data_IF_139549262100
#
_entry.id   IF_139549262100
#
_cell.length_a   1.000
_cell.length_b   1.000
_cell.length_c   1.000
_cell.angle_alpha   90.00
_cell.angle_beta   90.00
_cell.angle_gamma   90.00
#
_symmetry.space_group_name_H-M   'P 1'
#
loop_
_entity.id
_entity.type
_entity.pdbx_description
1 polymer ?
#
# COMPACT_ATOMS: atom_id res chain seq x y z
N UNK A 1 -3.94 -33.33 -31.56
CA UNK A 1 -3.20 -31.48 -31.71
C UNK A 1 -4.08 -30.58 -31.17
N UNK A 2 -5.72 -30.87 -31.15
CA UNK A 2 -6.49 -29.66 -30.92
C UNK A 2 -6.29 -29.63 -29.29
N UNK A 3 -6.33 -30.73 -28.84
CA UNK A 3 -6.53 -30.86 -27.14
C UNK A 3 -5.20 -30.21 -26.61
N UNK A 4 -4.25 -30.81 -27.28
CA UNK A 4 -2.98 -30.40 -26.81
C UNK A 4 -2.49 -28.67 -26.93
N UNK A 5 -2.99 -28.10 -28.26
CA UNK A 5 -3.24 -26.89 -28.12
C UNK A 5 -3.66 -25.89 -27.15
N UNK A 6 -5.10 -26.20 -26.97
CA UNK A 6 -5.82 -26.18 -25.42
C UNK A 6 -5.24 -25.91 -24.12
N UNK A 7 -4.70 -27.19 -24.14
CA UNK A 7 -3.59 -27.20 -22.70
C UNK A 7 -3.22 -26.83 -22.49
N UNK A 8 -1.35 -26.45 -23.82
CA UNK A 8 -0.83 -25.43 -23.72
C UNK A 8 -1.23 -23.80 -23.58
N UNK A 9 -2.30 -23.59 -23.58
CA UNK A 9 -3.25 -22.22 -23.56
C UNK A 9 -3.64 -22.19 -22.28
N UNK A 10 -4.19 -22.79 -21.45
CA UNK A 10 -4.77 -23.25 -20.26
C UNK A 10 -3.07 -22.73 -19.35
N UNK A 11 -2.27 -23.71 -19.55
CA UNK A 11 -1.28 -23.38 -18.95
C UNK A 11 0.01 -21.90 -18.88
N UNK A 12 -0.33 -21.37 -20.30
CA UNK A 12 0.28 -20.05 -20.36
C UNK A 12 -1.06 -18.83 -19.50
N UNK A 13 -2.03 -19.43 -19.59
CA UNK A 13 -3.41 -17.99 -19.11
C UNK A 13 -3.02 -18.59 -17.23
N UNK A 14 -2.39 -19.50 -16.72
CA UNK A 14 -2.56 -19.62 -15.41
C UNK A 14 -1.08 -18.94 -14.52
N UNK A 15 0.14 -19.13 -15.82
CA UNK A 15 0.90 -18.48 -15.75
C UNK A 15 0.89 -17.06 -15.73
N UNK A 16 0.33 -16.33 -16.37
CA UNK A 16 -0.08 -14.91 -16.56
C UNK A 16 -0.82 -14.56 -15.52
N UNK A 17 -1.85 -15.50 -14.91
CA UNK A 17 -2.46 -15.03 -13.68
C UNK A 17 -1.38 -15.27 -12.08
N UNK A 18 0.00 -16.12 -12.13
CA UNK A 18 0.60 -15.91 -11.38
C UNK A 18 1.33 -14.93 -11.51
N UNK A 19 1.78 -13.89 -12.26
CA UNK A 19 2.72 -13.48 -11.96
C UNK A 19 1.76 -12.10 -11.44
N UNK A 20 1.79 -11.28 -10.28
CA UNK A 20 2.74 -10.99 -9.62
C UNK A 20 2.52 -9.99 -8.63
N UNK A 21 1.86 -10.89 -7.66
CA UNK A 21 1.50 -9.91 -5.95
C UNK A 21 2.69 -10.51 -5.21
N UNK A 22 3.43 -9.94 -5.84
CA UNK A 22 5.29 -10.37 -5.62
C UNK A 22 5.80 -9.22 -4.96
N UNK A 23 5.37 -9.00 -3.43
CA UNK A 23 6.03 -7.45 -2.84
C UNK A 23 4.52 -6.56 -2.18
N UNK A 24 3.57 -6.72 -3.00
CA UNK A 24 2.65 -5.75 -2.83
C UNK A 24 1.28 -6.40 -1.70
N UNK A 25 1.72 -7.59 -1.50
CA UNK A 25 0.72 -8.71 -0.66
C UNK A 25 1.51 -8.35 0.94
N UNK A 26 0.54 -8.30 2.18
CA UNK A 26 0.54 -7.71 3.14
C UNK A 26 1.26 -9.73 3.84
N UNK A 27 1.94 -9.96 4.23
CA UNK A 27 3.04 -11.14 5.20
C UNK A 27 1.82 -11.09 6.97
N UNK A 28 0.78 -9.96 7.29
CA UNK A 28 -0.33 -10.47 7.90
C UNK A 28 -1.08 -9.29 8.59
N UNK A 29 -1.95 -9.54 9.34
CA UNK A 29 -2.34 -8.77 9.94
C UNK A 29 -2.83 -7.30 10.45
N UNK A 30 -1.26 -6.89 10.62
CA UNK A 30 -1.23 -5.55 10.96
C UNK A 30 -1.78 -4.11 9.86
N UNK A 31 -1.52 -4.57 9.06
CA UNK A 31 -2.46 -3.83 7.91
C UNK A 31 -4.01 -4.06 7.49
N UNK A 32 -4.84 -5.25 8.05
CA UNK A 32 -5.76 -4.96 7.93
C UNK A 32 -7.04 -3.47 7.92
N UNK A 33 -6.70 -2.68 8.97
CA UNK A 33 -7.09 -1.29 9.29
C UNK A 33 -7.10 -0.50 7.92
N UNK A 34 -6.18 -0.68 6.81
CA UNK A 34 -6.02 -0.19 5.75
C UNK A 34 -6.48 -0.74 5.06
N UNK A 35 -6.38 -2.05 4.29
CA UNK A 35 -7.12 -2.54 3.67
C UNK A 35 -8.59 -2.72 3.85
N UNK A 36 -8.73 -3.21 4.33
CA UNK A 36 -10.68 -3.08 5.19
C UNK A 36 -11.13 -1.90 4.07
N UNK A 37 -10.19 -0.98 4.49
CA UNK A 37 -11.29 0.65 4.18
C UNK A 37 -11.04 0.81 2.57
N UNK A 38 -9.25 0.41 2.16
CA UNK A 38 -8.80 1.13 0.76
C UNK A 38 -9.40 0.23 -0.38
N UNK A 39 -9.48 -1.53 0.35
CA UNK A 39 -9.70 -2.84 -0.52
C UNK A 39 -8.80 -2.84 -1.62
N UNK A 40 -6.89 -2.32 -1.29
CA UNK A 40 -6.40 -3.05 -1.60
C UNK A 40 -5.22 -2.61 0.21
N UNK A 41 -3.85 -3.36 -0.42
CA UNK A 41 -2.67 -3.22 0.76
C UNK A 41 -2.01 -1.59 0.15
N UNK A 42 -1.40 -1.22 1.26
CA UNK A 42 -0.48 0.06 1.33
C UNK A 42 0.59 -0.24 0.55
N UNK A 43 1.00 -1.24 0.14
CA UNK A 43 1.75 -1.67 -1.04
C UNK A 43 1.47 -1.58 -2.17
N UNK A 44 -0.05 -1.83 -2.43
CA UNK A 44 -0.12 -1.96 -4.18
C UNK A 44 -0.83 -0.18 -4.11
N UNK A 45 -1.41 0.80 -3.16
CA UNK A 45 -1.70 2.35 -3.11
C UNK A 45 -0.27 2.91 -3.50
N UNK A 46 0.47 2.12 -3.11
CA UNK A 46 2.09 3.10 -3.01
C UNK A 46 2.43 3.00 -4.45
N UNK A 47 2.60 1.52 -4.70
CA UNK A 47 2.57 1.27 -6.72
C UNK A 47 1.61 1.69 -7.65
N UNK A 48 0.64 1.79 -7.21
CA UNK A 48 -0.21 2.58 -7.97
C UNK A 48 -0.32 3.95 -8.21
N UNK A 49 0.57 5.26 -7.22
CA UNK A 49 0.61 6.42 -7.03
C UNK A 49 1.57 6.09 -7.90
N UNK A 50 2.86 5.46 -7.94
CA UNK A 50 4.46 5.68 -9.02
C UNK A 50 3.95 5.81 -10.00
N UNK A 51 2.71 4.03 -9.88
CA UNK A 51 2.45 3.98 -11.79
C UNK A 51 2.15 5.07 -12.74
N UNK A 52 1.71 5.99 -11.83
CA UNK A 52 1.00 7.62 -12.70
C UNK A 52 1.93 8.11 -13.50
N UNK A 53 3.54 8.19 -12.80
CA UNK A 53 4.64 8.62 -13.32
C UNK A 53 5.51 7.77 -14.09
N UNK A 54 5.85 6.36 -13.98
CA UNK A 54 6.16 5.30 -14.37
C UNK A 54 5.82 3.89 -14.72
N UNK A 55 4.79 3.54 -15.47
CA UNK A 55 4.19 2.50 -15.53
C UNK A 55 4.82 0.75 -15.57
N UNK A 56 6.17 1.12 -15.88
CA UNK A 56 6.76 -0.11 -15.30
C UNK A 56 7.76 -0.23 -14.06
N UNK A 57 6.70 0.83 -12.88
CA UNK A 57 7.39 0.96 -11.43
C UNK A 57 6.39 -0.60 -10.70
N UNK A 58 7.88 -1.30 -10.34
CA UNK A 58 6.93 -2.43 -9.60
C UNK A 58 7.17 -2.34 -7.75
N UNK A 59 6.52 -2.46 -6.94
CA UNK A 59 7.33 -2.18 -5.57
C UNK A 59 8.26 -3.80 -5.24
N UNK A 60 9.29 -3.64 -4.55
CA UNK A 60 10.20 -3.67 -4.45
C UNK A 60 10.05 -4.51 -2.77
N UNK A 61 10.89 -5.48 -2.56
CA UNK A 61 11.21 -5.84 -1.02
C UNK A 61 11.47 -4.43 -0.24
N UNK A 62 10.84 -4.18 0.53
CA UNK A 62 11.38 -2.67 1.62
C UNK A 62 12.32 -3.42 2.61
N UNK A 63 13.38 -2.18 2.37
CA UNK A 63 14.37 -2.23 3.57
C UNK A 63 13.76 -1.86 4.74
N UNK A 64 14.35 -2.56 5.78
CA UNK A 64 13.94 -2.27 7.27
C UNK A 64 14.57 -0.99 7.72
N UNK A 65 15.74 -0.36 7.07
CA UNK A 65 16.65 0.20 7.39
C UNK A 65 15.75 1.66 6.44
N UNK A 66 15.27 2.81 7.46
CA UNK A 66 14.21 3.87 6.93
C UNK A 66 15.10 5.04 6.67
N UNK A 67 14.50 5.29 5.22
CA UNK A 67 13.21 5.27 4.28
C UNK A 67 13.89 3.79 3.63
N UNK A 68 12.16 2.89 3.54
CA UNK A 68 12.38 1.80 3.45
C UNK A 68 12.62 1.69 1.63
N UNK A 69 12.42 2.71 0.49
CA UNK A 69 12.54 3.29 -0.59
C UNK A 69 12.73 4.53 -0.46
N UNK A 70 13.26 4.86 -1.81
CA UNK A 70 13.84 6.27 -2.38
C UNK A 70 12.74 6.96 -3.58
N UNK A 71 13.12 8.27 -3.44
CA UNK A 71 12.15 9.43 -4.78
C UNK A 71 13.23 9.02 -5.75
N UNK A 72 13.97 7.94 -6.58
CA UNK A 72 14.60 7.96 -7.47
C UNK A 72 14.52 8.21 -8.90
N UNK A 73 13.15 8.10 -9.06
CA UNK A 73 12.24 8.20 -10.41
C UNK A 73 12.40 9.91 -11.27
N UNK A 74 12.41 9.21 -12.66
CA UNK A 74 12.87 10.44 -13.43
C UNK A 74 12.20 11.45 -13.66
N UNK A 75 10.07 11.28 -13.15
CA UNK A 75 9.45 12.15 -13.22
C UNK A 75 9.20 12.07 -11.68
N UNK A 76 9.48 12.96 -10.94
CA UNK A 76 9.20 13.11 -9.41
C UNK A 76 8.16 13.13 -9.03
N UNK A 77 7.13 13.81 -9.89
CA UNK A 77 5.81 14.28 -9.28
C UNK A 77 5.15 13.69 -8.50
N UNK A 78 5.04 11.87 -8.64
CA UNK A 78 4.09 10.86 -8.15
C UNK A 78 5.27 10.41 -6.45
N UNK A 79 6.42 10.90 -6.60
CA UNK A 79 7.04 10.16 -5.37
C UNK A 79 7.86 11.38 -4.57
N UNK A 80 8.09 12.89 -5.27
CA UNK A 80 8.56 13.66 -4.49
C UNK A 80 7.44 14.32 -3.61
N UNK A 81 6.75 13.61 -2.85
CA UNK A 81 6.01 14.36 -1.74
C UNK A 81 5.84 13.18 -0.42
N UNK A 82 5.20 13.93 0.78
CA UNK A 82 4.72 13.43 1.97
C UNK A 82 4.21 12.46 2.18
N UNK A 83 3.12 11.91 0.68
CA UNK A 83 1.83 11.01 0.72
C UNK A 83 3.17 9.67 0.48
N UNK A 84 3.63 9.97 -0.93
CA UNK A 84 4.19 8.87 -1.13
C UNK A 84 5.41 7.95 -0.10
N UNK A 85 6.13 9.14 0.61
CA UNK A 85 7.09 8.92 1.54
C UNK A 85 5.91 8.07 3.13
N UNK A 86 4.66 8.54 3.29
CA UNK A 86 3.71 7.97 4.08
C UNK A 86 3.73 6.38 4.28
N UNK A 87 3.19 6.06 2.26
CA UNK A 87 2.52 5.04 1.74
C UNK A 87 3.64 4.17 1.91
N UNK A 88 5.09 4.30 1.71
CA UNK A 88 6.10 3.57 1.64
C UNK A 88 6.68 2.90 2.51
N UNK A 89 6.57 3.99 3.74
CA UNK A 89 6.38 3.64 5.33
C UNK A 89 5.24 2.17 5.44
N UNK A 90 3.92 2.82 5.15
CA UNK A 90 2.88 1.75 5.51
C UNK A 90 3.21 0.38 4.73
N UNK A 91 3.94 0.50 3.34
CA UNK A 91 4.08 -0.62 2.68
C UNK A 91 5.29 -1.31 3.21
N UNK A 92 6.06 -0.67 3.93
CA UNK A 92 7.09 -1.35 4.84
C UNK A 92 6.65 -2.39 6.02
N UNK A 93 5.61 -1.80 6.62
CA UNK A 93 4.91 -2.40 7.99
C UNK A 93 4.05 -3.34 7.63
N UNK A 94 3.55 -3.13 6.06
CA UNK A 94 2.63 -4.33 5.33
C UNK A 94 3.59 -5.80 5.22
N UNK A 95 4.80 -5.57 4.85
CA UNK A 95 5.76 -6.58 4.00
C UNK A 95 6.15 -7.50 5.38
N UNK A 96 6.36 -6.54 6.50
CA UNK A 96 7.15 -7.24 7.76
C UNK A 96 6.42 -7.81 8.33
N UNK A 97 5.49 -8.18 8.34
CA UNK A 97 4.41 -8.71 9.27
C UNK A 97 4.46 -8.16 10.61
N UNK A 98 4.48 -7.30 11.02
CA UNK A 98 4.34 -6.49 12.12
C UNK A 98 2.96 -6.97 12.97
N UNK A 99 2.04 -7.81 12.79
CA UNK A 99 1.29 -8.11 13.45
C UNK A 99 0.58 -7.19 14.13
N UNK A 100 0.49 -7.33 15.62
CA UNK A 100 -0.13 -6.53 16.77
C UNK A 100 0.88 -5.66 17.56
N UNK A 101 2.68 -5.77 16.38
CA UNK A 101 3.45 -4.38 16.97
C UNK A 101 3.53 -3.68 17.22
N UNK A 102 4.55 -2.69 17.49
CA UNK A 102 4.92 -1.07 16.98
C UNK A 102 4.78 -0.60 15.87
N UNK A 103 5.11 -1.59 15.03
CA UNK A 103 5.35 -1.13 13.82
C UNK A 103 7.28 -0.64 13.67
N UNK A 104 7.46 -0.42 12.54
CA UNK A 104 8.84 0.43 11.93
C UNK A 104 8.43 1.73 11.62
N UNK A 105 9.24 2.88 12.66
CA UNK A 105 9.12 4.34 12.26
C UNK A 105 10.23 4.38 11.87
N UNK A 106 9.82 6.34 11.09
CA UNK A 106 11.32 6.83 10.66
C UNK A 106 11.38 7.88 11.63
N UNK A 107 12.92 8.00 11.87
CA UNK A 107 13.89 9.50 12.38
C UNK A 107 13.51 10.76 12.24
N UNK A 108 13.72 11.40 12.73
CA UNK A 108 14.39 12.43 12.20
C UNK A 108 14.99 12.41 10.93
N UNK A 109 14.78 13.20 9.57
CA UNK A 109 16.12 13.41 8.19
C UNK A 109 15.51 11.60 7.24
N UNK A 110 14.27 10.98 8.33
CA UNK A 110 14.43 9.67 7.03
C UNK A 110 13.52 10.62 5.82
N UNK A 111 12.73 11.60 5.86
CA UNK A 111 11.76 11.82 4.89
C UNK A 111 12.52 12.78 3.75
N UNK A 112 14.11 13.48 4.14
CA UNK A 112 14.86 14.20 3.64
C UNK A 112 15.62 13.14 2.73
N UNK A 113 16.26 11.99 3.68
CA UNK A 113 16.83 10.96 2.57
C UNK A 113 16.07 10.29 1.86
N UNK A 114 14.34 9.78 1.81
CA UNK A 114 13.72 9.85 0.61
C UNK A 114 13.71 10.58 -0.28
N UNK A 115 13.65 12.07 0.17
CA UNK A 115 13.68 12.48 -1.13
C UNK A 115 15.25 12.95 -1.99
N UNK A 116 15.95 12.44 -1.36
CA UNK A 116 17.34 12.47 -1.56
C UNK A 116 18.06 11.31 -2.63
N UNK A 117 17.44 10.31 -1.94
CA UNK A 117 17.36 9.24 -2.78
C UNK A 117 18.99 8.59 -3.40
N UNK A 118 19.41 8.38 -4.63
CA UNK A 118 20.21 7.95 -5.23
C UNK A 118 21.08 9.51 -5.91
N UNK A 119 20.72 10.73 -5.91
CA UNK A 119 21.40 11.90 -6.25
C UNK A 119 22.30 12.53 -5.49
N UNK A 120 23.16 13.09 -5.90
CA UNK A 120 24.51 13.38 -5.71
C UNK A 120 24.79 14.80 -5.23
N UNK A 121 23.16 15.19 -5.20
CA UNK A 121 23.57 16.64 -4.75
C UNK A 121 21.45 16.93 -4.82
N UNK A 122 21.32 17.48 -3.59
CA UNK A 122 20.05 18.32 -3.95
C UNK A 122 19.18 16.83 -3.65
N UNK A 123 17.75 17.10 -3.78
CA UNK A 123 17.06 16.88 -3.40
C UNK A 123 15.76 16.85 -4.80
N UNK A 124 14.51 15.88 -4.79
CA UNK A 124 13.63 15.79 -5.37
C UNK A 124 13.46 17.22 -5.97
N UNK A 125 12.73 17.39 -6.66
CA UNK A 125 12.00 18.81 -7.50
C UNK A 125 10.95 18.73 -8.10
N UNK A 126 10.05 19.21 -7.93
CA UNK A 126 9.02 20.12 -7.25
C UNK A 126 8.31 19.14 -5.92
N UNK A 127 9.12 19.73 -4.62
CA UNK A 127 8.61 19.02 -3.42
C UNK A 127 7.41 19.35 -3.00
N UNK A 128 6.22 18.24 -2.79
CA UNK A 128 5.05 18.97 -2.26
C UNK A 128 4.89 18.18 -1.19
N UNK A 129 4.62 18.53 -0.09
CA UNK A 129 4.47 18.03 1.29
C UNK A 129 2.73 18.24 1.81
N UNK A 130 2.49 17.32 1.96
CA UNK A 130 0.95 17.22 2.52
C UNK A 130 -0.11 17.15 1.25
N UNK A 131 0.33 17.83 0.14
CA UNK A 131 -0.40 17.06 -0.75
C UNK A 131 0.36 16.57 -2.09
N UNK A 132 -0.70 16.59 -3.34
CA UNK A 132 0.03 16.02 -4.46
C UNK A 132 -0.10 17.03 -5.94
N UNK A 133 0.62 16.95 -6.63
CA UNK A 133 1.16 17.97 -7.67
C UNK A 133 -0.56 18.16 -8.35
N UNK A 134 -0.97 19.10 -9.25
CA UNK A 134 -2.25 19.25 -9.82
C UNK A 134 -2.26 17.90 -10.53
N UNK A 135 -1.48 17.45 -11.13
CA UNK A 135 -1.33 16.51 -12.44
C UNK A 135 -1.51 15.11 -11.71
N UNK A 136 -0.84 14.60 -10.71
CA UNK A 136 -0.84 13.50 -10.24
C UNK A 136 -1.67 13.68 -9.60
N UNK A 137 -2.71 14.48 -9.14
CA UNK A 137 -3.39 14.65 -7.87
C UNK A 137 -4.97 14.06 -9.10
N UNK A 138 -5.33 14.78 -10.22
CA UNK A 138 -5.97 13.97 -11.24
C UNK A 138 -6.11 13.35 -11.68
N UNK A 139 -5.02 12.37 -11.77
CA UNK A 139 -4.67 10.95 -12.34
C UNK A 139 -5.03 9.77 -11.12
N UNK A 140 -4.71 10.01 -9.67
CA UNK A 140 -5.17 9.52 -8.57
C UNK A 140 -6.89 9.63 -8.77
N UNK A 141 -7.31 10.60 -8.61
CA UNK A 141 -8.64 10.42 -8.13
C UNK A 141 -9.49 9.67 -9.73
N UNK A 142 -8.85 10.02 -11.41
CA UNK A 142 -9.40 8.99 -12.32
C UNK A 142 -9.12 7.46 -12.26
N UNK A 143 -8.01 7.21 -11.70
CA UNK A 143 -7.65 5.75 -11.23
C UNK A 143 -8.08 5.16 -10.07
N UNK A 144 -9.52 6.09 -9.56
CA UNK A 144 -9.77 6.00 -8.32
C UNK A 144 -8.29 5.13 -6.91
N UNK A 145 -7.81 5.74 -7.07
CA UNK A 145 -6.92 5.21 -6.33
C UNK A 145 -7.21 6.05 -5.12
N UNK A 146 -7.39 5.50 -3.98
CA UNK A 146 -7.62 5.67 -2.27
C UNK A 146 -6.51 5.94 -1.51
N UNK A 147 -6.73 7.16 -1.29
CA UNK A 147 -5.22 7.28 -0.28
C UNK A 147 -5.77 8.40 0.98
N UNK A 148 -6.25 7.95 2.02
CA UNK A 148 -6.52 8.88 3.59
C UNK A 148 -6.02 10.12 3.32
N UNK A 149 -7.29 10.67 4.16
CA UNK A 149 -7.17 12.12 3.86
C UNK A 149 -5.94 12.17 5.16
N UNK A 150 -6.40 11.60 5.86
CA UNK A 150 -5.16 11.81 7.02
C UNK A 150 -4.01 12.22 6.10
N UNK A 151 -3.08 11.24 5.66
CA UNK A 151 -1.79 11.07 4.64
C UNK A 151 -1.70 12.61 4.25
N UNK A 152 -2.75 13.33 3.57
CA UNK A 152 -2.79 14.82 3.07
C UNK A 152 -2.55 15.87 4.64
N UNK A 153 -2.31 15.52 5.96
CA UNK A 153 -2.49 16.41 7.10
C UNK A 153 -1.33 15.90 8.08
N UNK A 154 -0.87 14.43 8.11
CA UNK A 154 -0.09 13.90 8.69
C UNK A 154 1.52 13.82 7.71
N UNK A 155 2.15 15.24 8.48
CA UNK A 155 3.27 14.96 8.25
C UNK A 155 4.51 15.90 9.57
N UNK A 156 5.47 15.35 9.73
CA UNK A 156 5.78 15.49 10.72
C UNK A 156 7.25 16.72 10.37
N UNK A 157 7.61 17.75 10.52
CA UNK A 157 8.65 18.64 9.91
C UNK A 157 9.57 18.33 9.45
N UNK A 158 10.29 17.66 10.76
CA UNK A 158 11.37 16.97 11.20
C UNK A 158 11.95 15.99 9.95
N UNK A 159 11.08 15.29 8.94
CA UNK A 159 11.12 14.07 8.25
C UNK A 159 10.29 12.37 8.91
N UNK A 160 10.24 12.79 9.92
CA UNK A 160 9.99 11.59 10.97
C UNK A 160 8.54 10.86 10.51
N UNK A 161 8.44 9.70 10.68
CA UNK A 161 6.82 9.30 10.61
C UNK A 161 6.97 7.89 11.48
N UNK A 162 5.75 8.33 12.32
CA UNK A 162 5.31 6.61 13.06
C UNK A 162 4.25 6.00 12.94
N UNK A 163 4.42 4.47 13.17
CA UNK A 163 3.08 3.98 12.49
C UNK A 163 1.94 3.84 13.21
N UNK A 164 2.29 3.70 15.10
CA UNK A 164 1.79 3.58 16.03
C UNK A 164 0.41 5.12 15.38
N UNK A 165 1.24 5.79 16.08
CA UNK A 165 0.61 7.84 15.70
C UNK A 165 -0.69 7.48 14.29
N UNK A 166 0.38 6.73 13.15
CA UNK A 166 -0.85 7.01 12.07
C UNK A 166 -2.15 6.33 11.62
N UNK A 167 -1.89 4.80 12.57
CA UNK A 167 -2.52 3.89 12.19
C UNK A 167 -4.02 4.71 13.46
N UNK A 168 -3.64 5.14 14.68
CA UNK A 168 -4.40 5.55 15.65
C UNK A 168 -5.17 7.16 15.11
N UNK A 169 -4.56 8.11 14.48
CA UNK A 169 -5.21 9.42 13.60
C UNK A 169 -5.90 9.12 12.85
N UNK A 170 -5.32 8.14 12.00
CA UNK A 170 -6.28 7.57 10.83
C UNK A 170 -7.52 6.76 11.64
N UNK A 171 -7.67 5.96 12.42
CA UNK A 171 -8.65 5.14 12.65
C UNK A 171 -9.64 6.39 13.46
N UNK A 172 -9.04 7.18 13.88
CA UNK A 172 -9.82 8.42 14.79
C UNK A 172 -11.08 9.27 13.73
N UNK A 173 -10.07 9.32 12.69
CA UNK A 173 -10.52 10.26 11.46
C UNK A 173 -11.56 9.57 10.66
N UNK A 174 -11.65 8.25 10.75
CA UNK A 174 -12.26 7.10 10.19
C UNK A 174 -13.64 7.40 11.25
N UNK A 175 -13.65 7.37 12.81
CA UNK A 175 -15.11 7.32 13.39
C UNK A 175 -15.48 8.46 13.59
N UNK A 176 -14.64 9.52 13.47
CA UNK A 176 -14.87 11.27 12.98
C UNK A 176 -16.09 11.46 11.96
N UNK A 177 -15.44 10.32 10.97
CA UNK A 177 -16.10 11.34 9.51
C UNK A 177 -16.95 10.24 8.94
N UNK A 178 -17.67 9.06 9.95
CA UNK A 178 -18.57 8.39 9.47
C UNK A 178 -17.88 7.37 8.18
N UNK A 179 -17.02 6.93 7.92
CA UNK A 179 -16.09 6.18 7.20
C UNK A 179 -16.00 7.12 5.78
N UNK A 180 -15.74 8.77 5.57
CA UNK A 180 -15.73 9.35 4.56
C UNK A 180 -14.56 9.91 4.00
N UNK A 181 -13.34 8.87 4.20
CA UNK A 181 -12.35 9.14 4.63
C UNK A 181 -11.12 9.74 3.50
N UNK A 182 -12.31 9.50 1.96
CA UNK A 182 -11.34 9.59 0.86
C UNK A 182 -12.10 10.94 0.36
N UNK A 183 -11.85 12.38 0.76
CA UNK A 183 -12.50 13.26 0.25
C UNK A 183 -11.94 13.88 -0.82
N UNK A 184 -10.66 14.01 -0.75
CA UNK A 184 -9.54 14.57 -1.78
C UNK A 184 -9.92 13.85 -3.20
N UNK A 185 -10.93 13.08 -3.22
CA UNK A 185 -11.58 12.70 -4.85
C UNK A 185 -12.84 12.38 -4.76
N UNK A 186 -14.08 13.04 -5.84
CA UNK A 186 -14.88 12.86 -5.78
C UNK A 186 -15.60 11.63 -6.10
N UNK A 187 -14.67 11.11 -7.25
CA UNK A 187 -15.12 9.55 -7.29
C UNK A 187 -15.41 8.35 -6.16
N UNK A 188 -14.19 8.73 -5.19
CA UNK A 188 -14.06 8.10 -4.05
C UNK A 188 -14.63 8.19 -2.58
N UNK A 189 -15.79 9.40 -2.76
CA UNK A 189 -16.26 9.70 -1.90
C UNK A 189 -17.69 8.57 -1.46
N UNK A 190 -18.02 8.51 -0.54
CA UNK A 190 -19.26 7.70 -0.18
C UNK A 190 -20.42 8.79 -0.21
N UNK A 191 -21.32 8.21 -1.49
CA UNK A 191 -22.36 9.21 -1.38
C UNK A 191 -23.48 8.61 -0.72
N UNK A 192 -23.54 9.26 0.68
CA UNK A 192 -24.18 8.33 1.72
C UNK A 192 -26.09 9.05 1.46
N UNK A 193 -26.23 7.91 0.05
CA UNK A 193 -27.75 8.33 -0.20
C UNK A 193 -28.71 7.80 1.13
N UNK A 194 -29.01 8.45 1.65
CA UNK A 194 -30.06 8.68 2.92
C UNK A 194 -31.47 7.68 1.92
N UNK A 195 -32.20 6.82 2.77
CA UNK A 195 -33.25 6.15 1.77
C UNK A 195 -34.27 8.26 1.95
N UNK A 196 -34.51 8.22 1.23
CA UNK A 196 -35.77 9.32 1.04
C UNK A 196 -36.69 8.77 1.42
N UNK A 197 -37.66 8.54 2.55
CA UNK A 197 -39.03 8.05 2.61
C UNK A 197 -39.92 9.57 1.77
N UNK A 198 -40.94 8.87 1.00
CA UNK A 198 -41.57 8.84 0.25
C UNK A 198 -42.32 10.07 1.21
N UNK A 199 -42.57 11.30 0.43
CA UNK A 199 -43.89 11.93 0.22
C UNK A 199 -44.00 12.76 -0.64
N UNK A 200 -45.26 11.95 -1.27
CA UNK A 200 -45.70 11.97 -2.61
C UNK A 200 -46.55 13.45 -2.79
N UNK A 201 -45.86 14.48 -3.36
CA UNK A 201 -46.96 15.86 -3.24
C UNK A 201 -46.87 16.12 -4.71
N UNK A 202 -48.72 15.43 -5.47
CA UNK A 202 -48.55 16.11 -6.63
C UNK A 202 -48.84 17.73 -7.24
N UNK A 203 -48.37 18.01 -7.68
CA UNK A 203 -49.17 19.69 -8.63
C UNK A 203 -48.35 19.76 -10.03
N UNK A 204 -49.36 20.06 -10.80
CA UNK A 204 -49.39 20.29 -12.38
C UNK A 204 -48.46 21.09 -12.51
N UNK A 205 -47.45 21.75 -14.03
CA UNK A 205 -47.75 21.74 -14.76
C UNK A 205 -46.47 21.62 -16.02
N UNK A 206 -46.93 22.33 -16.99
CA UNK A 206 -46.30 22.18 -18.56
C UNK A 206 -44.87 22.77 -18.65
N UNK A 207 -43.76 22.55 -19.43
CA UNK A 207 -43.49 22.74 -20.73
C UNK A 207 -42.69 21.77 -21.24
N UNK A 208 -42.74 21.84 -22.83
CA UNK A 208 -42.26 21.30 -24.06
C UNK A 208 -40.81 21.59 -24.05
N UNK A 209 -39.82 20.77 -24.08
CA UNK A 209 -38.42 21.12 -25.07
C UNK A 209 -37.99 19.54 -25.19
N UNK A 210 -37.65 18.95 -26.94
CA UNK A 210 -36.69 17.91 -26.70
C UNK A 210 -35.25 18.33 -26.85
N UNK A 211 -35.01 17.04 -26.24
CA UNK A 211 -33.54 16.73 -26.44
C UNK A 211 -33.61 15.37 -26.57
N UNK A 212 -33.13 15.39 -28.20
CA UNK A 212 -32.89 13.85 -28.10
C UNK A 212 -31.93 12.80 -27.43
N UNK A 213 -32.62 11.63 -27.16
CA UNK A 213 -31.56 10.61 -26.36
C UNK A 213 -31.15 9.61 -27.28
N UNK A 214 -30.16 9.01 -27.91
CA UNK A 214 -29.61 7.88 -28.52
C UNK A 214 -30.23 6.76 -27.52
N UNK A 215 -31.09 5.91 -27.64
CA UNK A 215 -31.03 4.81 -27.54
C UNK A 215 -30.56 3.63 -27.38
N UNK A 216 -29.90 3.06 -26.92
CA UNK A 216 -28.83 1.84 -27.08
C UNK A 216 -29.86 0.86 -26.14
N UNK A 217 -30.44 0.12 -27.38
CA UNK A 217 -30.86 -1.13 -26.84
C UNK A 217 -30.30 -2.14 -25.91
N UNK A 218 -31.00 -2.42 -24.62
CA UNK A 218 -30.36 -3.66 -23.98
C UNK A 218 -30.59 -5.03 -25.25
N UNK A 219 -29.43 -5.59 -25.47
CA UNK A 219 -29.78 -7.09 -26.50
C UNK A 219 -30.18 -8.17 -25.22
N UNK A 220 -31.72 -8.38 -25.48
CA UNK A 220 -32.21 -9.63 -24.36
C UNK A 220 -31.43 -10.76 -24.74
N UNK A 221 -30.66 -11.32 -24.53
CA UNK A 221 -29.86 -13.06 -24.70
C UNK A 221 -30.82 -13.71 -24.31
N UNK A 222 -32.17 -14.39 -24.80
CA UNK A 222 -32.82 -15.08 -24.82
C UNK A 222 -32.31 -16.49 -24.60
N UNK A 223 -32.09 -17.34 -22.91
CA UNK A 223 -32.21 -18.43 -22.56
C UNK A 223 -32.21 -19.48 -23.91
N UNK A 224 -31.60 -20.47 -23.52
CA UNK A 224 -31.54 -21.94 -24.36
C UNK A 224 -30.29 -22.33 -25.16
N UNK A 225 -29.94 -23.60 -24.38
CA UNK A 225 -29.19 -24.77 -25.27
C UNK A 225 -27.56 -24.98 -25.07
N UNK A 226 -27.00 -25.38 -23.65
CA UNK A 226 -26.47 -26.72 -24.36
C UNK A 226 -26.30 -27.16 -22.43
N UNK A 227 -27.24 -28.24 -22.02
CA UNK A 227 -26.49 -29.37 -21.46
C UNK A 227 -25.18 -30.62 -22.15
N UNK A 228 -24.19 -30.60 -21.17
CA UNK A 228 -23.12 -31.70 -21.49
C UNK A 228 -21.93 -31.83 -21.88
N UNK A 229 -21.01 -31.13 -20.49
CA UNK A 229 -19.45 -31.03 -20.28
C UNK A 229 -19.22 -31.61 -18.60
N UNK A 230 -20.37 -31.81 -18.14
CA UNK A 230 -19.98 -32.13 -16.53
C UNK A 230 -19.57 -33.17 -16.53
N UNK A 231 -19.39 -34.24 -17.19
CA UNK A 231 -19.15 -35.93 -16.77
C UNK A 231 -17.05 -35.95 -17.25
N UNK A 232 -16.90 -35.18 -17.82
CA UNK A 232 -15.56 -34.92 -18.25
C UNK A 232 -14.66 -34.59 -16.85
N UNK A 233 -14.75 -33.64 -16.73
CA UNK A 233 -13.86 -32.85 -15.86
C UNK A 233 -13.50 -33.49 -14.35
N UNK A 234 -14.99 -34.14 -13.74
CA UNK A 234 -14.68 -34.84 -12.80
C UNK A 234 -13.23 -36.20 -12.46
N UNK A 235 -13.78 -36.69 -13.28
CA UNK A 235 -12.82 -38.13 -14.04
C UNK A 235 -11.23 -37.81 -13.78
N UNK A 236 -10.68 -36.36 -14.43
CA UNK A 236 -9.28 -36.32 -14.65
C UNK A 236 -9.26 -35.24 -13.34
N UNK A 237 -10.04 -34.73 -12.45
CA UNK A 237 -9.40 -34.26 -11.42
C UNK A 237 -9.71 -34.89 -10.17
N UNK A 238 -10.30 -35.96 -10.37
CA UNK A 238 -10.04 -37.24 -9.42
C UNK A 238 -8.63 -37.70 -9.46
N UNK A 239 -8.43 -38.40 -10.70
CA UNK A 239 -7.43 -39.20 -10.74
C UNK A 239 -6.33 -38.47 -10.81
N UNK A 240 -5.88 -37.39 -10.86
CA UNK A 240 -4.78 -36.00 -10.54
C UNK A 240 -4.35 -36.27 -9.33
N UNK A 241 -5.53 -35.88 -8.63
CA UNK A 241 -5.28 -35.73 -7.20
C UNK A 241 -5.34 -36.92 -6.05
N UNK A 242 -5.40 -38.20 -6.66
CA UNK A 242 -5.23 -39.08 -6.32
C UNK A 242 -3.81 -39.66 -6.57
N UNK A 243 -2.98 -39.75 -7.88
CA UNK A 243 -1.83 -40.05 -8.02
C UNK A 243 -0.83 -38.48 -7.33
N UNK A 244 -1.65 -37.82 -7.41
CA UNK A 244 -0.54 -36.52 -6.27
C UNK A 244 0.06 -37.01 -4.90
N UNK A 245 -1.72 -37.50 -4.51
CA UNK A 245 -1.52 -37.79 -3.18
C UNK A 245 -0.53 -39.10 -2.84
N UNK A 246 -0.99 -40.17 -3.97
CA UNK A 246 0.04 -41.27 -3.60
C UNK A 246 1.91 -40.96 -3.72
N UNK A 247 2.02 -40.27 -4.88
CA UNK A 247 3.31 -39.74 -4.85
C UNK A 247 4.13 -38.99 -3.93
N UNK A 248 3.16 -38.21 -3.05
CA UNK A 248 3.80 -37.21 -1.91
C UNK A 248 3.95 -38.56 -0.46
N UNK A 249 3.14 -39.62 -0.66
CA UNK A 249 2.82 -39.97 0.33
C UNK A 249 3.83 -40.78 0.33
N UNK A 250 4.38 -41.65 -0.61
CA UNK A 250 5.65 -42.10 -0.88
C UNK A 250 7.07 -41.25 -1.07
N UNK A 251 6.96 -40.04 -1.08
CA UNK A 251 8.14 -39.60 -0.85
C UNK A 251 8.30 -38.74 0.51
N UNK A 252 7.29 -38.51 1.18
CA UNK A 252 7.55 -38.26 2.49
C UNK A 252 8.03 -39.55 3.49
N UNK A 253 8.23 -40.42 3.16
CA UNK A 253 8.91 -42.20 3.91
C UNK A 253 10.27 -42.27 4.04
N UNK A 254 10.67 -41.39 3.10
CA UNK A 254 12.27 -40.93 2.66
C UNK A 254 13.36 -40.20 3.09
N UNK A 255 12.54 -38.78 3.56
CA UNK A 255 13.46 -37.76 4.12
C UNK A 255 13.46 -37.98 5.70
N UNK A 256 12.86 -38.75 6.26
CA UNK A 256 13.14 -39.09 7.85
C UNK A 256 14.54 -39.08 8.43
N UNK A 257 15.47 -39.33 8.04
CA UNK A 257 17.01 -39.81 8.18
C UNK A 257 17.78 -39.09 7.82
N UNK A 258 18.19 -37.85 8.17
CA UNK A 258 19.52 -37.04 8.15
C UNK A 258 20.28 -36.95 9.73
N UNK A 259 21.42 -37.33 9.30
CA UNK A 259 22.04 -36.70 11.14
C UNK A 259 22.19 -35.78 11.63
N UNK A 260 22.14 -35.23 12.61
CA UNK A 260 21.78 -33.85 13.42
C UNK A 260 22.93 -33.24 12.71
N UNK A 261 22.56 -31.53 12.92
CA UNK A 261 23.25 -30.70 12.50
C UNK A 261 24.44 -30.31 14.14
N UNK A 262 25.56 -30.40 13.88
CA UNK A 262 26.17 -30.03 14.91
C UNK A 262 26.06 -27.99 15.24
N UNK A 263 25.90 -28.13 16.98
CA UNK A 263 26.24 -26.56 17.56
C UNK A 263 27.25 -26.22 17.08
N UNK A 264 26.91 -24.85 16.16
CA UNK A 264 27.87 -24.05 16.01
C UNK A 264 27.88 -22.73 17.41
N UNK A 265 28.93 -23.03 17.81
CA UNK A 265 29.06 -21.86 19.61
C UNK A 265 28.90 -20.61 18.80
N UNK A 266 28.69 -19.25 19.41
CA UNK A 266 28.64 -18.28 18.70
C UNK A 266 30.31 -17.45 18.99
N UNK A 267 30.77 -16.98 17.60
CA UNK A 267 31.56 -16.03 18.28
C UNK A 267 31.54 -15.19 18.51
N UNK A 268 32.74 -14.98 19.70
CA UNK A 268 33.14 -14.16 20.45
C UNK A 268 33.90 -13.22 19.41
N UNK A 269 33.37 -11.70 19.48
CA UNK A 269 34.29 -10.79 18.72
C UNK A 269 35.16 -10.21 20.08
N UNK A 270 36.07 -10.32 20.16
CA UNK A 270 37.65 -9.68 20.89
C UNK A 270 37.58 -8.62 20.07
N UNK A 271 37.05 -7.48 20.80
CA UNK A 271 37.20 -5.99 20.20
C UNK A 271 38.99 -5.45 21.34
N UNK A 272 39.60 -4.98 20.64
CA UNK A 272 40.97 -4.63 21.24
C UNK A 272 40.73 -2.78 21.48
N UNK A 273 40.25 -2.88 22.73
CA UNK A 273 40.33 -1.54 23.73
C UNK A 273 41.65 -1.05 23.50
N UNK A 274 41.89 0.13 22.38
CA UNK A 274 43.15 0.82 22.42
C UNK A 274 42.96 2.25 21.21
N UNK A 275 42.56 3.47 21.75
CA UNK A 275 43.24 4.38 20.84
C UNK A 275 42.26 6.07 21.31
N UNK A 276 43.28 6.48 22.65
CA UNK A 276 42.85 7.62 23.07
C UNK A 276 43.14 9.15 21.90
N UNK A 277 42.83 9.36 21.56
CA UNK A 277 43.68 11.06 21.30
C UNK A 277 43.47 11.24 19.68
N UNK A 278 42.26 12.16 19.66
CA UNK A 278 42.11 13.91 19.36
C UNK A 278 41.06 14.64 19.44
N UNK A 279 41.12 15.79 20.24
CA UNK A 279 40.35 16.90 19.98
C UNK A 279 40.14 17.33 18.81
N UNK A 280 39.06 17.47 18.15
CA UNK A 280 38.93 18.57 16.80
C UNK A 280 38.64 19.55 17.01
N UNK A 281 38.51 21.07 18.01
CA UNK A 281 38.40 22.07 18.13
C UNK A 281 37.30 22.58 17.22
N UNK A 282 36.23 22.62 16.68
CA UNK A 282 35.27 23.37 15.58
C UNK A 282 35.04 24.96 16.04
N UNK A 283 35.59 25.77 15.25
CA UNK A 283 35.18 26.90 15.68
C UNK A 283 33.90 27.35 14.91
N UNK A 284 32.78 27.70 15.73
CA UNK A 284 31.65 28.04 14.74
C UNK A 284 31.69 29.18 15.09
N UNK A 285 31.29 29.92 13.43
CA UNK A 285 31.10 31.61 13.69
C UNK A 285 29.71 31.75 13.80
N UNK A 286 28.98 32.83 14.21
CA UNK A 286 27.43 33.10 14.49
C UNK A 286 27.09 33.20 12.91
N UNK A 287 25.92 32.65 12.67
CA UNK A 287 25.00 33.22 11.62
C UNK A 287 23.73 33.58 12.24
N UNK A 288 23.61 34.93 12.65
CA UNK A 288 21.91 35.56 12.72
C UNK A 288 20.68 35.10 12.21
N UNK A 289 20.20 34.06 13.23
CA UNK A 289 19.25 33.39 12.78
C UNK A 289 17.94 34.56 12.95
N UNK A 290 17.05 34.52 11.86
CA UNK A 290 15.38 34.86 12.09
C UNK A 290 14.59 34.08 12.83
N UNK A 291 14.34 34.46 13.95
CA UNK A 291 13.43 33.16 14.53
C UNK A 291 12.14 33.25 13.78
N UNK A 292 11.73 31.84 13.37
CA UNK A 292 10.14 31.52 12.77
C UNK A 292 9.40 31.04 14.23
N UNK A 293 8.31 31.70 14.31
CA UNK A 293 7.69 31.39 15.48
C UNK A 293 7.31 29.70 15.20
N UNK A 294 7.76 29.02 16.52
CA UNK A 294 7.55 27.86 16.79
C UNK A 294 6.42 27.41 17.21
N UNK A 295 5.42 26.82 15.99
CA UNK A 295 4.52 25.52 16.70
C UNK A 295 4.99 24.98 18.05
N UNK A 296 3.38 24.92 19.00
CA UNK A 296 3.76 24.39 19.99
C UNK A 296 3.82 23.11 19.66
N UNK A 297 4.77 22.09 20.62
CA UNK A 297 4.93 20.69 20.92
C UNK A 297 4.14 20.01 20.69
N UNK A 298 3.47 19.11 20.20
CA UNK A 298 2.51 18.36 20.68
C UNK A 298 2.40 17.64 22.05
N UNK A 299 1.40 17.36 23.03
CA UNK A 299 1.53 17.12 24.37
C UNK A 299 2.66 15.92 24.35
N UNK A 300 2.99 15.68 25.31
CA UNK A 300 3.37 13.98 25.82
C UNK A 300 2.87 13.72 25.95
N UNK A 301 2.83 12.12 25.20
CA UNK A 301 2.36 11.00 25.69
C UNK A 301 1.55 10.52 26.43
N UNK A 302 0.37 10.93 26.77
CA UNK A 302 -0.19 10.35 27.86
C UNK A 302 -0.76 8.96 27.75
N UNK A 303 -0.10 7.94 28.60
CA UNK A 303 -0.71 6.51 28.27
C UNK A 303 -1.74 6.68 29.43
N UNK A 304 -3.12 6.80 28.96
CA UNK A 304 -4.68 6.78 29.65
C UNK A 304 -4.83 5.16 29.15
N UNK A 305 -4.17 4.38 30.11
CA UNK A 305 -4.55 3.09 30.63
C UNK A 305 -6.22 2.96 30.95
N UNK A 306 -7.11 2.76 30.07
CA UNK A 306 -8.57 2.84 30.50
C UNK A 306 -8.50 1.09 30.95
N UNK A 307 -8.71 1.52 32.22
CA UNK A 307 -8.84 0.33 33.55
C UNK A 307 -10.64 0.34 33.08
N UNK A 308 -11.10 -1.30 32.10
CA UNK A 308 -12.21 -1.59 32.40
C UNK A 308 -12.09 -2.86 32.46
#
# INVERSE_FOLDING_TARGET
MVTLIIFLISILAIQLAVHADGNVTCSGTGMDWYTNFVGESPCKTYERLRQICNPAFEVGVMRTSTPPDVCDEQLADCCCNSIAFALSMLCLNCQQNIGTGTGYDAGDGAYELYLQGDRVTGFCAPVNNQTLSPSVHSAVCNEEIKIFDTLFTLFWGPGAWFYEYTKQATSEYIASTNNNTFTGCPSTTLNQTTPALSSIAASKSSTTSLVTSLHLNPVSLSGGIIGGIIVGVVAVVTTATFLGRFLWRKWNKGLGNRPGWHHIEPFTLDIPENTQGQLATYTTTPTTSVTPLALPPPPPYEHRYLQL
#
